data_IF_123362730738
#
_entry.id   IF_123362730738
#
_cell.length_a   1.000
_cell.length_b   1.000
_cell.length_c   1.000
_cell.angle_alpha   90.00
_cell.angle_beta   90.00
_cell.angle_gamma   90.00
#
_symmetry.space_group_name_H-M   'P 1'
#
loop_
_entity.id
_entity.type
_entity.pdbx_description
1 polymer ?
#
# COMPACT_ATOMS: atom_id res chain seq x y z
N UNK A 1 1.22 9.20 25.21
CA UNK A 1 1.71 8.37 24.14
C UNK A 1 0.99 7.44 23.35
N UNK A 2 0.63 6.45 24.00
CA UNK A 2 -0.91 5.39 23.72
C UNK A 2 -1.95 5.95 22.29
N UNK A 3 -2.70 7.49 23.32
CA UNK A 3 -3.42 8.11 22.51
C UNK A 3 -3.39 8.42 21.14
N UNK A 4 -1.96 8.83 21.57
CA UNK A 4 -0.84 9.98 19.76
C UNK A 4 -1.04 9.02 18.71
N UNK A 5 -0.08 7.61 19.56
CA UNK A 5 0.13 6.18 18.57
C UNK A 5 -1.16 5.63 17.45
N UNK A 6 -2.75 5.91 18.41
CA UNK A 6 -4.19 5.51 18.19
C UNK A 6 -4.74 6.30 17.11
N UNK A 7 -3.90 7.46 17.30
CA UNK A 7 -4.70 8.65 16.22
C UNK A 7 -3.31 8.79 14.98
N UNK A 8 -2.34 8.71 15.39
CA UNK A 8 -1.41 8.05 13.93
C UNK A 8 -1.93 6.77 13.03
N UNK A 9 -2.52 6.11 13.71
CA UNK A 9 -3.07 4.88 13.04
C UNK A 9 -4.28 4.69 12.68
N UNK A 10 -5.05 5.66 13.05
CA UNK A 10 -6.50 6.48 12.81
C UNK A 10 -5.99 7.05 11.48
N UNK A 11 -5.47 8.24 12.08
CA UNK A 11 -5.22 9.13 10.33
C UNK A 11 -4.79 8.64 8.95
N UNK A 12 -3.65 7.48 8.96
CA UNK A 12 -3.34 6.39 7.83
C UNK A 12 -4.34 5.90 7.38
N UNK A 13 -5.49 5.56 7.75
CA UNK A 13 -6.50 4.90 7.39
C UNK A 13 -7.43 5.72 7.14
N UNK A 14 -7.78 7.16 7.38
CA UNK A 14 -8.52 8.25 6.99
C UNK A 14 -8.05 9.05 5.38
N UNK A 15 -6.57 8.77 5.52
CA UNK A 15 -5.98 9.37 4.42
C UNK A 15 -6.22 8.65 2.89
N UNK A 16 -6.76 7.28 3.12
CA UNK A 16 -7.14 6.00 2.17
C UNK A 16 -8.83 6.49 1.58
N UNK A 17 -9.61 7.00 2.57
CA UNK A 17 -10.94 7.48 2.28
C UNK A 17 -11.42 8.69 1.05
N UNK A 18 -10.85 9.54 1.45
CA UNK A 18 -10.74 11.09 0.52
C UNK A 18 -9.47 10.91 -0.95
N UNK A 19 -9.43 9.72 -1.10
CA UNK A 19 -8.57 9.99 -2.64
C UNK A 19 -9.77 8.14 -3.40
N UNK A 20 -11.13 8.17 -2.58
CA UNK A 20 -11.91 7.27 -3.57
C UNK A 20 -12.29 8.49 -4.58
N UNK A 21 -10.99 8.77 -6.10
CA UNK A 21 -11.67 8.69 -6.77
C UNK A 21 -12.36 7.32 -7.31
N UNK A 22 -13.57 7.68 -8.56
CA UNK A 22 -14.36 6.38 -8.75
C UNK A 22 -13.25 5.75 -9.99
N UNK A 23 -13.13 4.38 -9.60
CA UNK A 23 -12.17 3.57 -10.65
C UNK A 23 -12.73 3.69 -12.10
N UNK A 24 -12.25 4.80 -12.91
CA UNK A 24 -12.60 4.74 -14.30
C UNK A 24 -12.14 3.96 -15.40
N UNK A 25 -10.93 3.94 -15.49
CA UNK A 25 -9.93 2.86 -16.24
C UNK A 25 -8.45 2.60 -15.46
N UNK A 26 -7.69 1.65 -15.98
CA UNK A 26 -6.50 1.06 -15.86
C UNK A 26 -5.42 1.73 -15.32
N UNK A 27 -5.43 3.54 -15.84
CA UNK A 27 -4.60 4.21 -15.05
C UNK A 27 -4.81 4.63 -13.63
N UNK A 28 -6.18 4.57 -12.96
CA UNK A 28 -6.28 4.47 -11.81
C UNK A 28 -6.12 3.34 -11.05
N UNK A 29 -6.07 2.64 -11.76
CA UNK A 29 -5.10 1.39 -10.92
C UNK A 29 -4.09 1.32 -10.83
N UNK A 30 -3.41 1.73 -12.33
CA UNK A 30 -1.34 2.29 -12.11
C UNK A 30 -0.88 2.92 -10.63
N UNK A 31 -2.24 4.34 -10.52
CA UNK A 31 -1.71 4.83 -9.59
C UNK A 31 -1.79 4.64 -8.24
N UNK A 32 -3.15 3.72 -7.96
CA UNK A 32 -3.03 3.11 -6.97
C UNK A 32 -1.78 2.09 -7.07
N UNK A 33 -1.12 1.40 -7.96
CA UNK A 33 -0.22 0.09 -8.34
C UNK A 33 1.31 0.89 -7.62
N UNK A 34 1.21 2.19 -7.88
CA UNK A 34 2.89 3.19 -7.94
C UNK A 34 2.83 3.25 -6.05
N UNK A 35 1.92 4.12 -5.73
CA UNK A 35 1.87 4.07 -3.91
C UNK A 35 1.98 2.54 -3.42
N UNK A 36 1.20 1.30 -4.01
CA UNK A 36 1.63 0.55 -3.18
C UNK A 36 3.31 0.19 -3.69
N UNK A 37 3.78 0.16 -4.33
CA UNK A 37 5.25 0.07 -4.61
C UNK A 37 6.12 0.89 -3.79
N UNK A 38 5.63 2.71 -3.25
CA UNK A 38 6.61 3.21 -2.84
C UNK A 38 6.41 3.21 -1.41
N UNK A 39 5.33 2.27 -0.82
CA UNK A 39 4.90 1.78 0.75
C UNK A 39 5.82 0.46 0.69
N UNK A 40 6.40 -0.45 -0.22
CA UNK A 40 6.89 -1.28 0.12
C UNK A 40 8.40 -1.25 0.14
N UNK A 41 9.01 0.12 -0.28
CA UNK A 41 9.95 0.74 -1.04
C UNK A 41 10.21 1.43 0.70
N UNK A 42 9.63 2.41 1.19
CA UNK A 42 9.46 2.91 2.90
C UNK A 42 9.76 1.93 3.74
N UNK A 43 8.81 0.66 3.59
CA UNK A 43 9.22 -0.06 4.58
C UNK A 43 10.17 -1.05 4.63
N UNK A 44 10.57 -1.32 3.47
CA UNK A 44 12.35 -1.95 2.91
C UNK A 44 13.30 -0.98 3.89
N UNK A 45 13.29 0.37 3.65
CA UNK A 45 13.93 1.38 3.50
C UNK A 45 14.15 1.39 5.37
N UNK A 46 12.79 1.35 5.72
CA UNK A 46 12.72 1.34 7.47
C UNK A 46 13.44 0.43 8.21
N UNK A 47 13.14 -0.70 7.47
CA UNK A 47 13.92 -2.24 7.95
C UNK A 47 15.48 -2.26 7.89
N UNK A 48 15.76 -1.75 6.66
CA UNK A 48 17.43 -1.32 6.53
C UNK A 48 17.93 -0.66 7.50
N UNK A 49 17.26 0.41 7.79
CA UNK A 49 18.07 1.92 8.96
C UNK A 49 17.86 1.77 10.56
N UNK A 50 16.95 0.65 10.43
CA UNK A 50 16.78 0.43 12.19
C UNK A 50 17.10 -1.20 12.50
N UNK A 51 16.84 -2.40 11.90
CA UNK A 51 16.92 -3.49 12.03
C UNK A 51 15.57 -3.31 13.15
N UNK A 52 14.22 -2.55 13.32
CA UNK A 52 13.15 -2.77 12.86
C UNK A 52 12.38 -4.20 13.30
N UNK A 53 12.89 -4.89 13.70
CA UNK A 53 12.18 -6.30 14.24
C UNK A 53 10.25 -5.88 14.90
N UNK A 54 9.88 -5.34 14.13
CA UNK A 54 8.59 -5.13 13.67
C UNK A 54 7.28 -6.11 14.21
N UNK A 55 7.93 -6.95 15.03
CA UNK A 55 7.59 -8.53 15.83
C UNK A 55 6.55 -8.98 14.88
N UNK A 56 7.85 -9.11 13.79
CA UNK A 56 6.80 -9.61 12.79
C UNK A 56 4.98 -9.17 12.24
N UNK A 57 4.90 -8.11 12.58
CA UNK A 57 4.24 -7.22 12.14
C UNK A 57 4.79 -6.47 10.49
N UNK A 58 5.52 -5.92 10.56
CA UNK A 58 6.26 -5.60 9.25
C UNK A 58 6.48 -6.47 8.36
N UNK A 59 6.76 -7.85 8.16
CA UNK A 59 6.55 -8.91 7.59
C UNK A 59 5.21 -9.42 6.69
N UNK A 60 4.74 -9.21 8.07
CA UNK A 60 2.95 -9.52 7.28
C UNK A 60 2.22 -8.73 6.73
N UNK A 61 2.73 -6.73 6.76
CA UNK A 61 2.46 -5.55 6.32
C UNK A 61 2.82 -5.91 4.99
N UNK A 62 4.05 -6.13 4.76
CA UNK A 62 5.20 -6.45 3.42
C UNK A 62 4.09 -7.65 2.28
N UNK A 63 3.61 -9.03 3.61
CA UNK A 63 2.78 -9.71 2.45
C UNK A 63 1.59 -9.18 2.22
N UNK A 64 0.75 -8.38 2.78
CA UNK A 64 -0.56 -7.86 2.58
C UNK A 64 -0.11 -7.10 1.29
N UNK A 65 0.91 -5.82 1.18
CA UNK A 65 1.28 -4.97 -0.08
C UNK A 65 1.91 -6.17 -1.33
N UNK A 66 2.61 -7.01 -0.93
CA UNK A 66 2.93 -7.57 -2.28
C UNK A 66 1.73 -8.33 -2.58
N UNK A 67 1.16 -8.83 -2.06
CA UNK A 67 -0.18 -9.78 -2.55
C UNK A 67 -1.03 -9.02 -3.36
N UNK A 68 -1.33 -7.36 -2.56
CA UNK A 68 -2.39 -6.27 -3.00
C UNK A 68 -1.25 -5.47 -4.69
N UNK A 69 -0.56 -5.91 -4.50
CA UNK A 69 0.39 -5.20 -5.44
C UNK A 69 0.60 -6.30 -6.62
N UNK A 70 0.21 -7.88 -6.38
CA UNK A 70 0.52 -8.75 -7.37
C UNK A 70 -1.45 -8.59 -8.37
N UNK A 71 -2.09 -8.36 -7.71
CA UNK A 71 -3.58 -8.31 -7.89
C UNK A 71 -3.73 -7.50 -8.83
N UNK A 72 -3.07 -6.15 -8.28
CA UNK A 72 -3.40 -4.67 -9.11
C UNK A 72 -2.67 -4.89 -10.85
N UNK A 73 -1.86 -5.46 -10.19
CA UNK A 73 -1.18 -5.72 -11.65
C UNK A 73 -1.05 -6.50 -12.72
N UNK A 74 -1.95 -7.83 -12.29
CA UNK A 74 -2.79 -8.64 -13.03
C UNK A 74 -4.20 -7.64 -13.60
N UNK A 75 -4.72 -7.47 -12.71
CA UNK A 75 -6.23 -6.39 -13.15
C UNK A 75 -5.66 -5.29 -14.37
N UNK A 76 -4.22 -4.90 -14.19
CA UNK A 76 -3.82 -3.58 -15.35
C UNK A 76 -3.94 -4.68 -16.50
N UNK A 77 -2.94 -5.57 -16.42
CA UNK A 77 -2.85 -6.27 -17.32
C UNK A 77 -3.75 -6.90 -18.44
N UNK A 78 -5.02 -7.49 -17.48
CA UNK A 78 -6.49 -8.16 -18.34
C UNK A 78 -6.96 -6.62 -18.67
N UNK A 79 -7.49 -5.23 -17.59
CA UNK A 79 -7.84 -4.56 -18.35
C UNK A 79 -7.09 -3.81 -19.65
N UNK A 80 -5.81 -4.14 -19.56
CA UNK A 80 -5.12 -3.94 -21.32
C UNK A 80 -5.39 -4.46 -22.22
N UNK A 81 -5.16 -6.33 -22.25
CA UNK A 81 -5.49 -6.83 -23.11
C UNK A 81 -7.26 -6.84 -23.83
N UNK A 82 -8.14 -6.43 -22.79
CA UNK A 82 -9.54 -6.35 -23.40
C UNK A 82 -9.75 -4.71 -23.80
N UNK A 83 -8.95 -3.76 -24.35
CA UNK A 83 -9.24 -2.96 -25.20
C UNK A 83 -8.44 -2.73 -26.38
#
# INVERSE_FOLDING_TARGET
MKRLLLAILGASMLCFSSAYGQVRDWRDLEEVHKHIVEAIHEMERARAANHYDMEGYGARAEEALRHAERELHEAIEASRAHR
#
